data_IF_802915946185
#
_entry.id   IF_802915946185
#
_cell.length_a   1.000
_cell.length_b   1.000
_cell.length_c   1.000
_cell.angle_alpha   90.00
_cell.angle_beta   90.00
_cell.angle_gamma   90.00
#
_symmetry.space_group_name_H-M   'P 1'
#
loop_
_entity.id
_entity.type
_entity.pdbx_description
1 polymer ?
#
# COMPACT_ATOMS: atom_id res chain seq x y z
N UNK A 1 -1.28 15.40 -9.20
CA UNK A 1 -1.44 14.31 -9.46
C UNK A 1 -2.54 13.84 -8.61
N UNK A 2 -3.44 13.61 -8.47
CA UNK A 2 -4.27 12.38 -7.81
C UNK A 2 -4.38 11.38 -8.26
N UNK A 3 -3.51 9.73 -7.46
CA UNK A 3 -3.73 8.80 -7.97
C UNK A 3 -4.83 7.91 -7.43
N UNK A 4 -5.41 7.48 -8.98
CA UNK A 4 -6.95 7.06 -8.27
C UNK A 4 -6.98 4.97 -8.98
N UNK A 5 -5.64 5.06 -8.82
CA UNK A 5 -5.53 3.57 -9.24
C UNK A 5 -4.32 2.64 -8.68
N UNK A 6 -4.08 1.37 -8.58
CA UNK A 6 -3.49 0.67 -7.72
C UNK A 6 -1.60 0.72 -8.97
N UNK A 7 -2.50 0.53 -10.11
CA UNK A 7 -1.29 0.76 -11.43
C UNK A 7 -0.56 2.04 -11.16
N UNK A 8 -0.58 2.79 -10.96
CA UNK A 8 -0.63 4.70 -10.58
C UNK A 8 0.79 4.61 -9.33
N UNK A 9 -0.24 3.84 -8.06
CA UNK A 9 0.31 4.05 -7.02
C UNK A 9 1.81 3.08 -7.32
N UNK A 10 1.98 2.24 -7.93
CA UNK A 10 3.19 0.98 -8.00
C UNK A 10 4.22 2.01 -9.01
N UNK A 11 3.38 2.97 -9.82
CA UNK A 11 4.22 3.73 -10.22
C UNK A 11 5.00 5.02 -9.72
N UNK A 12 4.14 5.18 -9.11
CA UNK A 12 4.82 6.41 -8.02
C UNK A 12 5.36 5.79 -6.97
N UNK A 13 5.26 4.94 -6.38
CA UNK A 13 6.19 4.32 -5.65
C UNK A 13 7.42 3.47 -6.17
N UNK A 14 7.66 3.46 -7.16
CA UNK A 14 8.36 2.95 -7.76
C UNK A 14 9.95 2.90 -7.13
N UNK A 15 10.22 4.58 -6.62
CA UNK A 15 11.21 4.97 -6.30
C UNK A 15 12.12 4.67 -4.55
N UNK A 16 10.68 4.90 -3.70
CA UNK A 16 10.62 4.80 -2.31
C UNK A 16 9.98 3.42 -1.92
N UNK A 17 9.52 2.58 -2.98
CA UNK A 17 9.50 1.17 -2.62
C UNK A 17 9.20 -0.16 -3.57
N UNK A 18 10.47 0.24 -4.44
CA UNK A 18 10.81 -0.80 -5.61
C UNK A 18 10.55 -2.07 -5.39
N UNK A 19 10.53 -2.50 -4.07
CA UNK A 19 10.44 -4.39 -4.38
C UNK A 19 8.98 -4.51 -3.79
N UNK A 20 8.25 -3.90 -3.01
CA UNK A 20 6.45 -4.04 -2.94
C UNK A 20 5.90 -4.92 -3.79
N UNK A 21 5.76 -3.87 -5.24
CA UNK A 21 4.92 -4.67 -6.51
C UNK A 21 5.73 -5.53 -7.41
N UNK A 22 7.05 -6.15 -6.91
CA UNK A 22 7.88 -7.17 -8.11
C UNK A 22 6.96 -8.45 -7.67
N UNK A 23 7.28 -8.88 -8.87
CA UNK A 23 6.59 -10.26 -9.20
C UNK A 23 6.21 -11.48 -8.04
N UNK A 24 7.88 -11.26 -7.81
CA UNK A 24 8.41 -12.20 -6.63
C UNK A 24 8.07 -11.98 -5.25
N UNK A 25 7.85 -10.68 -4.83
CA UNK A 25 7.03 -10.41 -3.57
C UNK A 25 5.41 -10.47 -3.48
N UNK A 26 5.21 -10.74 -4.92
CA UNK A 26 3.71 -10.90 -4.85
C UNK A 26 3.40 -12.24 -4.91
N UNK A 27 4.08 -13.05 -5.67
CA UNK A 27 3.78 -14.16 -5.61
C UNK A 27 4.34 -15.20 -4.34
N UNK A 28 5.35 -14.74 -3.49
CA UNK A 28 5.26 -14.99 -2.25
C UNK A 28 3.97 -14.89 -1.69
N UNK A 29 3.50 -13.67 -1.74
CA UNK A 29 2.37 -13.65 -0.68
C UNK A 29 0.80 -13.87 -1.48
N UNK A 30 1.12 -14.72 -2.48
CA UNK A 30 -0.29 -14.75 -3.16
C UNK A 30 -1.61 -13.88 -3.76
N UNK A 31 -0.27 -12.78 -3.73
CA UNK A 31 -1.34 -11.63 -4.79
C UNK A 31 -0.67 -11.48 -5.83
N UNK A 32 -1.92 -10.39 -6.45
CA UNK A 32 -1.70 -10.27 -7.93
C UNK A 32 -2.55 -8.72 -7.81
N UNK A 33 -1.92 -7.44 -9.01
CA UNK A 33 -2.67 -5.97 -8.57
C UNK A 33 -3.97 -6.07 -9.28
N UNK A 34 -4.58 -7.01 -9.69
CA UNK A 34 -6.21 -7.08 -9.85
C UNK A 34 -6.66 -7.14 -8.40
N UNK A 35 -6.15 -8.02 -7.44
CA UNK A 35 -6.58 -7.60 -5.89
C UNK A 35 -6.61 -6.64 -4.95
N UNK A 36 -5.36 -5.71 -5.58
CA UNK A 36 -5.64 -4.53 -5.12
C UNK A 36 -6.15 -3.81 -5.30
N UNK A 37 -7.01 -2.77 -4.49
CA UNK A 37 -7.95 -1.21 -4.58
C UNK A 37 -6.83 -0.04 -3.66
N UNK A 38 -6.96 1.34 -4.41
CA UNK A 38 -6.53 2.44 -3.37
C UNK A 38 -7.52 3.49 -3.37
N UNK A 39 -7.32 4.13 -1.59
CA UNK A 39 -8.31 5.20 -1.45
C UNK A 39 -7.28 6.18 -0.72
N UNK A 40 -7.93 7.32 -1.13
CA UNK A 40 -7.40 8.02 0.39
C UNK A 40 -7.89 8.11 1.94
N UNK A 41 -6.71 8.21 2.75
CA UNK A 41 -6.90 7.86 4.13
C UNK A 41 -6.36 8.74 4.74
N UNK A 42 -6.48 8.79 6.56
CA UNK A 42 -5.76 9.54 7.06
C UNK A 42 -5.37 8.35 8.68
N UNK A 43 -3.69 7.88 8.51
CA UNK A 43 -3.82 6.99 9.73
C UNK A 43 -2.68 7.50 10.97
N UNK A 44 -2.81 6.97 12.41
CA UNK A 44 -1.98 7.74 13.09
C UNK A 44 -0.14 6.84 13.20
N UNK A 45 0.58 7.47 12.78
CA UNK A 45 1.94 6.68 13.48
C UNK A 45 2.32 7.37 14.30
N UNK A 46 3.54 7.00 15.06
CA UNK A 46 4.63 7.27 16.51
C UNK A 46 4.73 8.93 16.04
N UNK A 47 4.91 9.11 14.57
CA UNK A 47 4.74 10.73 14.31
C UNK A 47 3.91 11.42 14.34
N UNK A 48 2.52 11.16 14.32
CA UNK A 48 1.85 11.83 14.49
C UNK A 48 0.88 11.28 13.41
N UNK A 49 -0.59 12.48 12.93
CA UNK A 49 -1.34 12.28 12.13
C UNK A 49 -0.89 11.98 10.21
N UNK A 50 -0.69 10.93 9.69
CA UNK A 50 -0.61 11.41 7.98
C UNK A 50 -1.45 11.14 7.16
N UNK A 51 -1.25 11.50 6.10
CA UNK A 51 -2.58 11.37 4.65
C UNK A 51 -1.94 10.34 4.22
N UNK A 52 -2.29 9.22 3.58
CA UNK A 52 -1.68 8.60 2.32
C UNK A 52 -2.29 7.69 1.75
N UNK A 53 -2.43 7.01 0.55
CA UNK A 53 -2.52 6.20 -0.06
C UNK A 53 -2.83 4.99 0.63
N UNK A 54 -4.08 4.55 0.82
CA UNK A 54 -4.22 3.57 1.63
C UNK A 54 -4.17 1.85 0.17
N UNK A 55 -3.22 1.04 -0.08
CA UNK A 55 -3.55 0.33 -0.79
C UNK A 55 -3.78 -1.09 -0.06
N UNK A 56 -5.27 -1.07 -0.47
CA UNK A 56 -6.00 -2.72 0.35
C UNK A 56 -6.02 -3.69 -0.45
N UNK A 57 -6.65 -4.60 0.05
CA UNK A 57 -6.66 -6.44 -0.72
C UNK A 57 -8.45 -6.24 -0.55
N UNK A 58 -8.80 -6.66 -1.76
CA UNK A 58 -10.26 -6.61 -2.16
C UNK A 58 -10.57 -8.40 -1.61
N UNK A 59 -9.65 -9.59 -1.74
CA UNK A 59 -9.45 -10.19 -1.32
C UNK A 59 -8.44 -11.34 -0.15
N UNK A 60 -8.52 -11.68 0.46
CA UNK A 60 -7.79 -12.32 1.31
C UNK A 60 -6.60 -13.27 0.86
N UNK A 61 -5.16 -13.08 0.71
CA UNK A 61 -3.88 -13.74 0.20
C UNK A 61 -4.05 -14.92 1.25
N UNK A 62 -2.84 -15.60 0.52
CA UNK A 62 -2.30 -16.38 1.78
C UNK A 62 -1.82 -16.39 3.06
N UNK A 63 -2.08 -17.27 4.02
CA UNK A 63 -2.80 -17.60 5.36
C UNK A 63 -4.13 -16.53 5.68
N UNK A 64 -4.91 -16.32 4.97
CA UNK A 64 -6.00 -15.24 5.19
C UNK A 64 -5.34 -13.46 5.44
N UNK A 65 -4.23 -13.52 4.89
CA UNK A 65 -3.78 -11.72 5.50
C UNK A 65 -4.94 -10.98 4.24
N UNK A 66 -5.22 -9.86 4.58
CA UNK A 66 -5.45 -9.18 4.08
C UNK A 66 -5.80 -7.45 4.66
N UNK A 67 -4.40 -7.55 5.59
CA UNK A 67 -4.14 -6.06 5.75
C UNK A 67 -3.63 -5.26 4.82
N UNK A 68 -4.31 -4.11 5.32
CA UNK A 68 -4.10 -3.05 3.97
C UNK A 68 -2.20 -2.54 4.16
N UNK A 69 -1.63 -1.94 3.25
CA UNK A 69 -0.43 -1.20 3.03
C UNK A 69 -0.35 0.28 2.94
N UNK A 70 0.10 1.41 3.62
CA UNK A 70 -0.25 2.63 3.68
C UNK A 70 1.46 3.55 3.28
N UNK A 71 0.97 4.35 2.10
CA UNK A 71 1.87 5.11 1.59
C UNK A 71 1.50 6.73 2.07
N UNK A 72 2.68 7.76 2.07
CA UNK A 72 2.38 8.73 2.12
C UNK A 72 2.31 9.59 0.96
N UNK A 73 0.82 10.37 1.20
CA UNK A 73 0.73 11.18 0.07
C UNK A 73 2.02 12.78 -0.09
N UNK A 74 2.63 13.02 1.03
CA UNK A 74 3.26 13.74 0.34
C UNK A 74 4.86 13.30 0.03
N UNK A 75 5.41 12.00 0.30
CA UNK A 75 6.59 11.36 0.09
C UNK A 75 6.49 10.14 -0.82
N UNK A 76 5.68 9.23 -0.54
CA UNK A 76 5.41 8.04 -1.08
C UNK A 76 6.17 7.12 -0.59
N UNK A 77 6.59 7.45 0.67
CA UNK A 77 7.65 6.45 1.56
C UNK A 77 6.29 5.67 2.51
N UNK A 78 6.55 4.20 2.57
CA UNK A 78 5.57 3.48 3.31
C UNK A 78 5.40 3.51 4.76
N UNK A 79 4.43 3.92 4.94
CA UNK A 79 3.76 4.33 6.68
C UNK A 79 3.16 3.44 7.17
N UNK A 80 3.63 2.88 8.85
CA UNK A 80 2.64 2.13 9.41
C UNK A 80 2.02 2.78 10.33
N UNK A 81 1.05 2.14 10.69
CA UNK A 81 0.17 2.24 11.62
C UNK A 81 0.67 2.30 12.74
N UNK A 82 0.17 3.09 13.89
CA UNK A 82 0.96 2.82 15.39
C UNK A 82 -0.23 1.52 15.78
N UNK A 83 -0.32 0.42 16.35
CA UNK A 83 -0.81 -0.60 16.80
C UNK A 83 -0.78 -0.01 18.18
N UNK A 84 -2.10 -0.33 18.88
CA UNK A 84 -2.30 -0.76 20.41
C UNK A 84 -0.86 -1.21 21.25
#
# INVERSE_FOLDING_TARGET
MIILTPSELKQATLKTSPYYFTHDTMKFFGDTMRNYGVRANTIVTYGGRVEVWELYRKKPVKHGNQSSAYFSKRTLHREFVKRR
#
